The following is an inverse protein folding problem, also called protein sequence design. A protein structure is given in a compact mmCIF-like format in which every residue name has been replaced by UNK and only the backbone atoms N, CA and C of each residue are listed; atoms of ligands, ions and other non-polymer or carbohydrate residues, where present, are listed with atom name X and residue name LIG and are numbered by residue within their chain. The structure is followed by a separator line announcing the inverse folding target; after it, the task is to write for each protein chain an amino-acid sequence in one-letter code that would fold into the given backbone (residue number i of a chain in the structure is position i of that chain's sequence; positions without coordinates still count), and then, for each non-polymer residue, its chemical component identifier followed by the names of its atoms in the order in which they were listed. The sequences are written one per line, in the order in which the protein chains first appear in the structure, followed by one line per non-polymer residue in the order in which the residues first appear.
data_IF_329725428465
#
_entry.id   IF_329725428465
#
_cell.length_a   1.000
_cell.length_b   1.000
_cell.length_c   1.000
_cell.angle_alpha   90.00
_cell.angle_beta   90.00
_cell.angle_gamma   90.00
#
_symmetry.space_group_name_H-M   'P 1'
#
loop_
_entity.id
_entity.type
_entity.pdbx_description
1 polymer ?
#
# COMPACT_ATOMS: atom_id res chain seq x y z
N UNK A 1 -31.57 7.76 -8.37
CA UNK A 1 -30.47 7.97 -7.57
C UNK A 1 -29.36 6.84 -7.65
N UNK A 2 -28.33 6.47 -8.40
CA UNK A 2 -27.73 5.12 -7.58
C UNK A 2 -26.89 5.81 -6.45
N UNK A 3 -27.10 5.21 -5.63
CA UNK A 3 -26.27 5.31 -4.32
C UNK A 3 -25.11 4.91 -4.83
N UNK A 4 -24.14 5.17 -4.97
CA UNK A 4 -22.88 4.86 -5.00
C UNK A 4 -22.32 4.54 -3.70
N UNK A 5 -22.17 3.92 -2.94
CA UNK A 5 -21.62 3.39 -1.91
C UNK A 5 -20.13 3.33 -2.11
N UNK A 6 -20.05 4.85 -1.57
CA UNK A 6 -17.92 5.21 -1.23
C UNK A 6 -17.71 4.32 -0.52
N UNK A 7 -17.25 3.03 -0.62
CA UNK A 7 -16.59 2.15 0.14
C UNK A 7 -15.35 3.44 1.16
N UNK A 8 -15.62 3.53 2.06
CA UNK A 8 -14.95 4.48 2.82
C UNK A 8 -14.19 3.30 3.59
N UNK A 9 -12.73 3.26 3.05
CA UNK A 9 -11.59 2.26 4.20
C UNK A 9 -12.04 2.78 5.70
N UNK A 10 -12.50 1.84 6.46
CA UNK A 10 -12.85 1.83 7.58
C UNK A 10 -12.07 1.29 8.71
N UNK A 11 -10.72 0.46 8.48
CA UNK A 11 -9.69 0.42 9.24
C UNK A 11 -8.63 0.17 8.76
N UNK A 12 -7.37 0.24 8.95
CA UNK A 12 -5.68 -0.04 8.97
C UNK A 12 -5.38 -1.35 7.80
N UNK A 13 -6.27 -2.42 8.36
CA UNK A 13 -6.14 -3.47 7.49
C UNK A 13 -6.54 -3.44 6.02
N UNK A 14 -7.91 -2.91 5.60
CA UNK A 14 -8.35 -2.07 4.29
C UNK A 14 -7.01 -1.40 3.45
N UNK A 15 -6.42 -0.28 4.15
CA UNK A 15 -5.62 0.40 3.66
C UNK A 15 -4.38 -0.22 3.06
N UNK A 16 -3.76 -1.34 4.27
CA UNK A 16 -2.91 -1.93 3.85
C UNK A 16 -3.06 -2.96 3.20
N UNK A 17 -4.01 -3.64 2.44
CA UNK A 17 -3.99 -4.45 1.81
C UNK A 17 -4.40 -3.57 0.48
N UNK A 18 -4.85 -2.66 0.05
CA UNK A 18 -4.88 -1.19 -0.88
C UNK A 18 -3.53 -0.99 -1.61
N UNK A 19 -2.72 -1.06 -0.25
CA UNK A 19 -1.36 -0.54 -1.17
C UNK A 19 -0.73 -2.08 -1.11
N UNK A 20 -0.55 -3.49 -0.57
CA UNK A 20 -0.01 -4.37 -1.01
C UNK A 20 -0.96 -5.22 -2.81
N UNK A 21 -2.01 -4.78 -3.21
CA UNK A 21 -2.50 -4.87 -4.12
C UNK A 21 -1.90 -3.69 -5.21
N UNK A 22 -1.38 -2.41 -4.57
CA UNK A 22 -1.01 -1.38 -5.36
C UNK A 22 0.16 -1.90 -6.15
N UNK A 23 1.35 -2.24 -4.77
CA UNK A 23 2.49 -3.01 -5.30
C UNK A 23 2.57 -4.02 -6.40
N UNK A 24 1.81 -5.66 -6.09
CA UNK A 24 1.34 -6.07 -6.40
C UNK A 24 1.10 -5.94 -7.96
N UNK A 25 0.32 -5.33 -8.17
CA UNK A 25 0.43 -4.29 -9.92
C UNK A 25 1.83 -3.94 -10.19
N UNK A 26 1.89 -2.50 -9.57
CA UNK A 26 3.37 -1.79 -9.99
C UNK A 26 4.45 -3.04 -10.25
N UNK A 27 4.83 -3.35 -8.90
CA UNK A 27 5.84 -4.60 -9.24
C UNK A 27 5.52 -6.04 -10.18
N UNK A 28 4.48 -6.15 -9.76
CA UNK A 28 4.13 -7.99 -10.22
C UNK A 28 3.83 -7.87 -11.92
N UNK A 29 3.46 -6.35 -12.83
CA UNK A 29 2.72 -5.77 -13.87
C UNK A 29 4.84 -6.45 -14.66
N UNK A 30 5.71 -6.10 -13.56
CA UNK A 30 6.70 -6.04 -14.49
C UNK A 30 8.16 -7.14 -15.04
N UNK A 31 7.17 -8.57 -14.07
CA UNK A 31 7.68 -9.63 -13.88
C UNK A 31 6.77 -10.65 -14.55
N UNK A 32 7.02 -10.81 -15.78
CA UNK A 32 6.42 -12.38 -16.61
C UNK A 32 7.61 -12.84 -16.55
N UNK A 33 7.73 -13.68 -15.52
CA UNK A 33 8.63 -14.90 -15.65
C UNK A 33 8.21 -16.16 -15.95
N UNK A 34 7.38 -16.46 -17.07
CA UNK A 34 6.58 -18.15 -17.29
C UNK A 34 5.67 -18.32 -16.23
N UNK A 35 5.12 -19.54 -16.51
CA UNK A 35 3.97 -19.82 -15.78
C UNK A 35 3.77 -19.96 -14.25
N UNK A 36 4.97 -19.23 -13.14
CA UNK A 36 5.13 -19.40 -11.99
C UNK A 36 3.93 -18.12 -11.78
N UNK A 37 3.00 -18.76 -11.06
CA UNK A 37 2.46 -17.54 -10.35
C UNK A 37 3.38 -16.64 -9.13
N UNK A 38 4.30 -15.72 -9.64
CA UNK A 38 4.82 -14.92 -8.79
C UNK A 38 4.19 -13.88 -7.55
N UNK A 39 3.03 -14.17 -7.40
CA UNK A 39 2.45 -12.91 -6.60
C UNK A 39 3.32 -13.69 -4.84
N UNK A 40 3.31 -14.78 -4.61
CA UNK A 40 4.58 -14.85 -3.06
C UNK A 40 5.77 -14.11 -3.01
N UNK A 41 6.21 -13.65 -4.37
CA UNK A 41 7.52 -13.01 -3.80
C UNK A 41 7.59 -12.00 -2.99
N UNK A 42 6.69 -10.95 -3.86
CA UNK A 42 6.79 -9.48 -2.60
C UNK A 42 6.31 -9.63 -1.45
N UNK A 43 7.51 -9.88 -0.89
CA UNK A 43 7.27 -9.80 0.60
C UNK A 43 7.18 -8.47 0.78
N UNK A 44 6.02 -8.14 1.54
CA UNK A 44 5.49 -6.82 1.98
C UNK A 44 5.49 -7.03 4.02
N UNK A 45 6.37 -6.67 4.11
CA UNK A 45 6.75 -6.14 5.46
C UNK A 45 5.83 -4.51 5.74
N UNK A 46 4.80 -4.49 6.60
CA UNK A 46 4.20 -3.31 7.43
C UNK A 46 5.11 -2.68 8.66
N UNK A 47 5.39 -1.95 8.47
CA UNK A 47 6.54 -1.18 9.73
C UNK A 47 5.62 -0.32 10.28
N UNK A 48 4.64 0.43 10.10
CA UNK A 48 3.97 1.21 10.69
C UNK A 48 2.86 1.15 9.84
N UNK A 49 1.31 1.89 10.64
CA UNK A 49 0.15 2.08 9.87
C UNK A 49 -0.23 3.23 11.18
N UNK A 50 -0.74 4.43 10.71
CA UNK A 50 -1.12 5.60 11.46
C UNK A 50 -2.24 5.93 10.36
N UNK A 51 -3.22 6.54 11.85
CA UNK A 51 -4.50 6.99 10.97
C UNK A 51 -3.94 8.77 10.69
N UNK A 52 -4.36 8.87 9.41
CA UNK A 52 -4.22 10.32 9.02
C UNK A 52 -5.39 11.29 9.54
N UNK A 53 -5.30 11.67 11.14
CA UNK A 53 -5.87 12.76 11.40
C UNK A 53 -6.09 14.29 10.80
N UNK A 54 -6.99 14.21 9.48
CA UNK A 54 -7.64 15.31 9.26
C UNK A 54 -8.00 16.35 10.55
N UNK A 55 -7.25 17.47 10.76
CA UNK A 55 -7.07 18.41 12.19
C UNK A 55 -8.11 19.38 11.93
N UNK A 56 -9.47 18.96 11.10
CA UNK A 56 -10.76 19.67 11.01
C UNK A 56 -11.71 19.06 11.54
N UNK A 57 -11.85 17.42 11.33
CA UNK A 57 -13.17 16.79 11.27
C UNK A 57 -13.12 15.77 12.24
N UNK A 58 -13.61 14.69 13.21
CA UNK A 58 -13.65 14.11 13.77
C UNK A 58 -13.08 12.53 12.73
N UNK A 59 -13.12 12.38 11.73
CA UNK A 59 -12.57 11.37 10.49
C UNK A 59 -11.67 11.21 10.33
N UNK A 60 -10.64 9.81 9.95
CA UNK A 60 -9.58 9.79 9.70
C UNK A 60 -9.59 10.65 8.00
N UNK A 61 -8.76 11.25 7.92
CA UNK A 61 -8.90 11.65 6.41
C UNK A 61 -8.00 10.44 5.29
N UNK A 62 -7.66 9.49 6.29
CA UNK A 62 -7.08 8.46 5.72
C UNK A 62 -5.91 7.28 6.59
N UNK A 63 -5.04 6.94 5.94
CA UNK A 63 -3.88 6.47 6.40
C UNK A 63 -2.69 6.56 6.37
N UNK A 64 -2.07 6.80 6.82
CA UNK A 64 -0.22 6.46 6.54
C UNK A 64 -0.03 5.24 6.67
N UNK A 65 0.70 4.57 5.97
CA UNK A 65 1.67 3.57 6.07
C UNK A 65 2.89 3.25 5.79
N UNK A 66 3.86 2.97 6.53
CA UNK A 66 5.53 2.39 6.08
C UNK A 66 5.25 1.23 6.06
N UNK A 67 6.02 1.01 4.97
CA UNK A 67 5.73 -0.60 4.77
C UNK A 67 7.51 -0.43 3.68
N UNK A 68 8.25 -1.83 3.80
CA UNK A 68 9.23 -2.63 3.50
C UNK A 68 8.61 -3.52 2.08
N UNK A 69 9.12 -3.31 0.93
CA UNK A 69 9.09 -4.39 0.21
C UNK A 69 10.07 -4.79 -0.52
N UNK A 70 10.43 -5.91 -1.30
CA UNK A 70 11.50 -6.62 -1.58
C UNK A 70 11.56 -5.57 -3.24
N UNK A 71 13.11 -5.37 -3.13
CA UNK A 71 13.14 -4.98 -4.52
C UNK A 71 13.18 -6.05 -5.53
N UNK A 72 13.32 -6.87 -5.98
CA UNK A 72 13.28 -7.84 -6.64
C UNK A 72 13.65 -9.27 -6.68
N UNK A 73 13.29 -10.48 -7.55
CA UNK A 73 13.00 -11.52 -7.21
C UNK A 73 14.23 -12.58 -6.78
N UNK A 74 15.14 -11.59 -7.19
CA UNK A 74 16.59 -12.37 -6.53
C UNK A 74 17.30 -11.30 -5.24
N UNK A 75 17.27 -10.49 -5.14
CA UNK A 75 17.53 -9.62 -4.57
C UNK A 75 17.39 -9.49 -2.91
N UNK A 76 18.36 -9.44 -1.87
CA UNK A 76 17.94 -9.27 -0.34
C UNK A 76 17.41 -8.31 0.11
N UNK A 77 17.50 -6.94 -1.18
CA UNK A 77 17.71 -5.29 -0.72
C UNK A 77 16.18 -5.27 -0.26
N UNK A 78 15.69 -4.93 0.41
CA UNK A 78 14.05 -4.27 0.52
C UNK A 78 13.96 -2.50 0.27
N UNK A 79 13.87 -2.27 0.14
CA UNK A 79 12.86 -1.04 -0.38
C UNK A 79 11.95 -0.38 0.73
N UNK A 80 12.12 0.56 1.40
CA UNK A 80 10.94 1.05 2.42
C UNK A 80 10.00 1.95 1.68
N UNK A 81 9.01 2.50 1.85
CA UNK A 81 7.77 3.42 1.67
C UNK A 81 7.08 3.67 2.72
N UNK A 82 6.67 5.10 2.30
CA UNK A 82 5.91 6.26 2.70
C UNK A 82 4.83 6.10 2.27
N UNK A 83 3.66 5.35 2.33
CA UNK A 83 2.11 5.62 1.68
C UNK A 83 1.19 6.36 2.38
N UNK A 84 0.83 7.53 1.47
CA UNK A 84 -0.34 7.76 2.13
C UNK A 84 -1.32 7.20 1.31
N UNK A 85 -3.17 6.74 1.24
CA UNK A 85 -3.96 6.27 1.40
C UNK A 85 -5.14 7.10 1.94
N UNK A 86 -5.94 7.87 1.17
CA UNK A 86 -7.14 8.70 1.45
C UNK A 86 -8.28 7.32 1.90
N UNK A 87 -9.67 8.15 2.88
CA UNK A 87 -10.40 7.54 3.12
C UNK A 87 -10.78 6.81 2.09
N UNK A 88 -10.87 7.25 0.58
CA UNK A 88 -11.73 6.63 -0.46
C UNK A 88 -11.19 5.54 -1.28
N UNK A 89 -9.80 4.85 0.06
CA UNK A 89 -9.17 3.60 -1.21
C UNK A 89 -8.61 4.16 -2.09
N UNK A 90 -7.96 5.23 -1.95
CA UNK A 90 -7.43 5.80 -2.75
C UNK A 90 -5.71 6.16 -2.63
N UNK A 91 -4.30 5.71 -3.04
CA UNK A 91 -3.30 5.98 -3.01
C UNK A 91 -3.05 7.63 -3.17
N UNK A 92 -2.91 8.58 -2.61
CA UNK A 92 -2.36 9.77 -2.65
C UNK A 92 -1.57 10.27 -2.84
N UNK A 93 -0.38 9.56 -2.14
CA UNK A 93 1.27 9.45 -1.95
C UNK A 93 2.42 8.24 -2.09
N UNK A 94 3.02 8.33 -2.20
CA UNK A 94 3.92 6.90 -2.40
C UNK A 94 5.26 8.20 -2.96
N UNK A 95 6.47 7.70 -1.10
CA UNK A 95 7.40 8.13 -1.25
C UNK A 95 8.59 7.13 -0.30
N UNK A 96 9.59 6.52 -1.35
CA UNK A 96 11.09 5.93 -0.94
C UNK A 96 11.54 6.69 0.21
N UNK A 97 11.32 5.95 1.46
CA UNK A 97 12.34 5.92 2.47
C UNK A 97 13.31 5.19 2.45
N UNK A 98 14.07 5.48 1.74
CA UNK A 98 16.01 4.20 1.71
C UNK A 98 15.91 3.86 2.98
N UNK A 99 15.63 2.61 3.38
CA UNK A 99 16.08 1.92 4.81
C UNK A 99 17.59 1.22 3.99
N UNK A 100 18.51 2.40 5.10
CA UNK A 100 19.69 2.01 5.13
C UNK A 100 20.13 0.82 5.82
#
# INVERSE_FOLDING_TARGET
MENITETKIKDANEAVEIVKDFFRKVKGAGIKLGKLELIDWLEFGVISVQPLSNSKEAQPGGFKIICEVKEGLFSDKKEGYDIEVSIKGEVISVKRINAE
#
